data_IF_795081664389
#
_entry.id   IF_795081664389
#
_cell.length_a   1.000
_cell.length_b   1.000
_cell.length_c   1.000
_cell.angle_alpha   90.00
_cell.angle_beta   90.00
_cell.angle_gamma   90.00
#
_symmetry.space_group_name_H-M   'P 1'
#
loop_
_entity.id
_entity.type
_entity.pdbx_description
1 polymer ?
#
# COMPACT_ATOMS: atom_id res chain seq x y z
N UNK A 1 -6.45 -11.01 -4.95
CA UNK A 1 -7.12 -9.68 -5.62
C UNK A 1 -6.53 -8.53 -5.03
N UNK A 2 -5.45 -7.60 -5.56
CA UNK A 2 -4.67 -6.72 -5.77
C UNK A 2 -4.96 -5.67 -5.61
N UNK A 3 -4.90 -4.07 -5.66
CA UNK A 3 -5.50 -2.80 -5.73
C UNK A 3 -4.08 -2.17 -6.13
N UNK A 4 -3.86 -1.33 -7.16
CA UNK A 4 -2.82 -0.29 -7.71
C UNK A 4 -3.44 0.95 -8.00
N UNK A 5 -2.67 1.89 -8.28
CA UNK A 5 -2.92 3.12 -8.53
C UNK A 5 -1.64 3.44 -9.43
N UNK A 6 -2.06 4.45 -10.84
CA UNK A 6 -0.72 4.96 -11.35
C UNK A 6 -0.27 6.50 -10.92
N UNK A 7 1.04 6.56 -10.73
CA UNK A 7 1.36 7.56 -10.30
C UNK A 7 2.29 8.70 -11.38
N UNK A 8 1.42 9.63 -12.07
CA UNK A 8 2.28 10.33 -13.22
C UNK A 8 3.47 11.22 -12.37
N UNK A 9 4.31 11.05 -12.57
CA UNK A 9 5.59 12.05 -11.83
C UNK A 9 5.81 13.18 -13.26
N UNK A 10 5.40 13.45 -14.72
CA UNK A 10 5.47 13.93 -15.29
C UNK A 10 4.42 13.98 -16.20
N UNK A 11 3.89 15.40 -16.52
CA UNK A 11 2.83 14.93 -17.84
C UNK A 11 3.48 15.97 -18.82
N UNK A 12 3.05 14.86 -19.89
CA UNK A 12 3.56 14.65 -21.36
C UNK A 12 2.83 15.94 -22.28
N UNK A 13 1.58 15.63 -21.70
CA UNK A 13 0.56 16.50 -22.51
C UNK A 13 0.20 17.52 -21.94
N UNK A 14 0.58 18.23 -20.87
CA UNK A 14 0.04 19.34 -20.25
C UNK A 14 -1.31 19.36 -19.61
N UNK A 15 -1.75 18.03 -19.78
CA UNK A 15 -3.67 18.55 -19.61
C UNK A 15 -3.94 17.00 -18.88
N UNK A 16 -3.23 16.21 -18.34
CA UNK A 16 -3.60 15.32 -17.73
C UNK A 16 -3.03 15.41 -15.97
N UNK A 17 -2.02 16.41 -16.29
CA UNK A 17 -1.56 16.49 -14.46
C UNK A 17 -0.92 15.53 -14.25
N UNK A 18 -0.77 15.99 -12.44
CA UNK A 18 0.41 14.70 -12.61
C UNK A 18 -0.27 13.96 -10.81
N UNK A 19 0.19 13.17 -10.19
CA UNK A 19 0.15 12.48 -8.94
C UNK A 19 -0.72 11.16 -9.67
N UNK A 20 -2.16 10.97 -8.87
CA UNK A 20 -2.87 9.53 -8.97
C UNK A 20 -3.93 10.09 -9.99
N UNK A 21 -3.76 9.16 -11.38
CA UNK A 21 -4.11 9.53 -12.33
C UNK A 21 -5.51 8.08 -12.89
N UNK A 22 -5.34 7.20 -12.28
CA UNK A 22 -6.20 6.34 -12.57
C UNK A 22 -5.51 4.89 -11.11
N UNK A 23 -6.50 3.85 -10.99
CA UNK A 23 -6.76 3.05 -9.84
C UNK A 23 -7.10 2.19 -10.81
N UNK A 24 -6.83 0.83 -10.39
CA UNK A 24 -7.01 -0.72 -10.58
C UNK A 24 -6.92 -1.97 -9.36
N UNK A 25 -7.68 -3.02 -10.54
CA UNK A 25 -7.54 -4.61 -9.50
C UNK A 25 -7.07 -5.50 -10.25
N UNK A 26 -6.06 -6.04 -9.53
CA UNK A 26 -5.29 -7.18 -10.56
C UNK A 26 -6.06 -8.67 -9.61
N UNK A 27 -6.97 -9.44 -10.64
CA UNK A 27 -7.96 -10.67 -10.37
C UNK A 27 -7.02 -11.91 -9.84
N UNK A 28 -7.29 -12.56 -9.31
CA UNK A 28 -6.74 -13.69 -9.22
C UNK A 28 -5.97 -14.53 -10.06
N UNK A 29 -6.47 -14.52 -11.48
CA UNK A 29 -6.20 -14.92 -12.45
C UNK A 29 -5.27 -13.96 -13.31
N UNK A 30 -4.61 -13.19 -12.41
CA UNK A 30 -3.80 -12.21 -13.36
C UNK A 30 -4.72 -10.70 -14.33
N UNK A 31 -5.95 -11.14 -14.65
CA UNK A 31 -6.39 -9.66 -15.84
C UNK A 31 -6.63 -8.89 -14.40
N UNK A 32 -6.44 -8.15 -15.39
CA UNK A 32 -6.28 -6.26 -14.78
C UNK A 32 -7.50 -5.36 -14.98
N UNK A 33 -8.45 -4.93 -14.23
CA UNK A 33 -9.06 -4.00 -14.48
C UNK A 33 -8.64 -2.21 -13.66
N UNK A 34 -9.08 -1.31 -15.24
CA UNK A 34 -8.37 0.23 -14.41
C UNK A 34 -9.41 1.11 -15.30
N UNK A 35 -9.60 1.72 -14.47
CA UNK A 35 -10.33 3.13 -14.39
C UNK A 35 -9.59 4.88 -14.08
N UNK A 36 -9.79 5.07 -14.79
CA UNK A 36 -9.40 7.08 -14.93
C UNK A 36 -10.07 7.59 -14.02
N UNK A 37 -9.15 8.11 -12.82
CA UNK A 37 -10.01 8.93 -12.11
C UNK A 37 -9.89 10.60 -12.90
N UNK A 38 -11.06 10.45 -13.79
CA UNK A 38 -11.14 11.93 -14.39
C UNK A 38 -12.42 12.10 -14.69
N UNK A 39 -12.96 13.28 -15.60
CA UNK A 39 -14.31 13.39 -15.79
C UNK A 39 -15.38 12.79 -16.32
N UNK A 40 -14.58 11.93 -17.49
CA UNK A 40 -15.07 10.95 -18.36
C UNK A 40 -14.95 9.66 -18.15
N UNK A 41 -14.67 9.29 -16.88
CA UNK A 41 -13.88 7.98 -16.58
C UNK A 41 -14.36 6.72 -17.11
N UNK A 42 -13.72 5.69 -17.57
CA UNK A 42 -13.80 4.29 -18.41
C UNK A 42 -13.03 3.55 -17.62
N UNK A 43 -13.30 2.13 -17.94
CA UNK A 43 -13.06 0.91 -17.25
C UNK A 43 -12.30 0.10 -18.70
N UNK A 44 -11.13 -0.22 -18.53
CA UNK A 44 -10.33 -1.32 -19.41
C UNK A 44 -9.86 -2.53 -19.08
N UNK A 45 -10.17 -3.42 -19.27
CA UNK A 45 -9.30 -4.74 -18.94
C UNK A 45 -8.11 -4.62 -20.23
N UNK A 46 -6.66 -5.24 -19.04
CA UNK A 46 -5.70 -5.82 -19.66
C UNK A 46 -5.81 -7.25 -19.20
N UNK A 47 -4.47 -8.18 -20.13
CA UNK A 47 -4.46 -9.63 -19.99
C UNK A 47 -3.89 -9.66 -18.51
N UNK A 48 -2.86 -8.57 -18.40
CA UNK A 48 -1.84 -8.93 -16.96
C UNK A 48 -1.80 -7.34 -16.88
N UNK A 49 -0.70 -7.33 -15.49
CA UNK A 49 -0.25 -5.81 -15.31
C UNK A 49 0.99 -5.67 -16.08
N UNK A 50 1.33 -6.38 -17.28
CA UNK A 50 2.81 -6.08 -17.75
C UNK A 50 2.72 -5.23 -18.74
N UNK A 51 0.73 -5.36 -19.28
CA UNK A 51 0.30 -4.67 -20.32
C UNK A 51 -0.03 -3.18 -19.88
N UNK A 52 -0.31 -3.42 -18.63
CA UNK A 52 -0.43 -1.48 -18.13
C UNK A 52 0.88 -0.87 -18.19
N UNK A 53 1.76 -1.37 -17.98
CA UNK A 53 3.17 -1.06 -17.60
C UNK A 53 3.67 -0.89 -19.20
N UNK A 54 3.51 -1.63 -20.22
CA UNK A 54 4.17 -1.38 -21.56
C UNK A 54 3.24 0.18 -22.16
N UNK A 55 1.36 0.03 -21.88
CA UNK A 55 0.93 0.99 -22.52
C UNK A 55 1.46 2.50 -21.54
N UNK A 56 1.05 2.51 -20.55
CA UNK A 56 0.92 3.43 -19.38
C UNK A 56 2.45 4.17 -19.14
N UNK A 57 3.58 3.05 -18.98
CA UNK A 57 4.42 3.90 -18.48
C UNK A 57 4.97 4.74 -18.83
N UNK A 58 4.84 5.54 -20.11
CA UNK A 58 5.99 6.38 -21.07
C UNK A 58 7.28 6.55 -20.20
N UNK A 59 7.94 5.44 -20.19
CA UNK A 59 9.38 5.57 -19.93
C UNK A 59 9.52 5.62 -18.43
N UNK A 60 9.23 5.43 -17.67
CA UNK A 60 9.25 5.71 -16.47
C UNK A 60 8.26 7.08 -15.85
N UNK A 61 7.79 7.68 -16.57
CA UNK A 61 7.03 8.90 -16.45
C UNK A 61 5.56 8.87 -15.40
N UNK A 62 5.06 7.42 -15.63
CA UNK A 62 3.87 6.84 -14.95
C UNK A 62 4.24 5.62 -14.42
N UNK A 63 4.02 6.01 -12.81
CA UNK A 63 4.61 4.50 -12.04
C UNK A 63 3.57 3.14 -11.86
N UNK A 64 3.14 2.05 -11.81
CA UNK A 64 2.38 1.44 -11.12
C UNK A 64 2.64 1.40 -10.02
N UNK A 65 1.85 1.79 -8.86
CA UNK A 65 2.07 1.25 -7.84
C UNK A 65 1.09 0.59 -6.81
N UNK A 66 1.62 -0.31 -6.12
CA UNK A 66 0.63 -1.27 -5.32
C UNK A 66 0.43 -0.85 -4.20
N UNK A 67 -0.51 -0.93 -4.21
CA UNK A 67 -1.20 -0.95 -2.49
C UNK A 67 -0.54 -2.14 -1.71
N UNK A 68 0.02 -1.55 -0.69
CA UNK A 68 0.20 -2.87 0.48
C UNK A 68 -0.58 -3.69 1.26
N UNK A 69 -0.29 -4.66 0.77
CA UNK A 69 -0.84 -5.99 1.54
C UNK A 69 -0.68 -5.71 2.99
N UNK A 70 -1.90 -4.77 4.04
CA UNK A 70 -1.68 -4.65 5.26
C UNK A 70 -1.60 -5.54 6.11
N UNK A 71 -1.97 -7.15 5.64
CA UNK A 71 -1.84 -8.11 6.49
C UNK A 71 -0.72 -8.78 6.57
N UNK A 72 -0.26 -8.62 5.34
CA UNK A 72 1.17 -8.99 4.99
C UNK A 72 2.28 -8.09 6.19
N UNK A 73 2.22 -6.89 5.92
CA UNK A 73 2.74 -5.98 6.61
C UNK A 73 2.82 -6.19 7.97
N UNK A 74 1.66 -5.87 8.53
CA UNK A 74 1.24 -6.50 9.94
C UNK A 74 2.41 -7.56 10.55
N UNK A 75 2.01 -8.73 9.94
CA UNK A 75 2.86 -9.92 10.45
C UNK A 75 4.48 -9.86 10.37
N UNK A 76 4.60 -9.43 9.38
CA UNK A 76 6.22 -8.62 9.46
C UNK A 76 6.43 -7.74 10.40
N UNK A 77 5.58 -6.85 11.05
CA UNK A 77 6.10 -5.92 11.98
C UNK A 77 5.79 -6.58 13.47
N UNK A 78 4.69 -7.78 13.68
CA UNK A 78 4.99 -8.19 14.62
C UNK A 78 6.13 -9.20 14.88
N UNK A 79 6.37 -10.11 13.48
CA UNK A 79 7.64 -10.93 13.48
C UNK A 79 8.88 -10.23 14.26
N UNK A 80 9.35 -8.93 13.77
CA UNK A 80 9.86 -7.47 13.92
C UNK A 80 10.09 -7.59 15.47
N UNK A 81 9.17 -7.11 15.73
CA UNK A 81 8.91 -6.83 17.35
C UNK A 81 9.23 -8.07 18.28
N UNK A 82 8.98 -9.27 17.99
CA UNK A 82 9.12 -10.24 18.52
C UNK A 82 10.78 -10.33 18.24
N UNK A 83 11.64 -10.51 17.68
CA UNK A 83 12.54 -10.70 17.16
C UNK A 83 13.97 -9.67 18.18
N UNK A 84 13.72 -8.46 17.73
CA UNK A 84 14.38 -7.61 18.66
C UNK A 84 13.84 -7.64 20.30
N UNK A 85 12.66 -8.01 20.59
CA UNK A 85 12.42 -7.87 22.18
C UNK A 85 11.48 -7.03 22.47
N UNK A 86 11.25 -6.24 21.38
CA UNK A 86 10.75 -4.78 22.30
C UNK A 86 9.44 -4.88 23.14
N UNK A 87 8.89 -5.83 23.51
CA UNK A 87 7.94 -6.18 24.65
C UNK A 87 8.85 -5.95 25.76
N UNK A 88 9.98 -6.10 25.91
CA UNK A 88 10.92 -5.76 26.98
C UNK A 88 11.48 -4.19 27.25
N UNK A 89 11.20 -3.93 26.13
CA UNK A 89 11.68 -2.18 26.12
C UNK A 89 10.62 -1.78 26.18
N UNK A 90 9.62 -1.99 26.32
CA UNK A 90 8.35 -1.44 26.67
C UNK A 90 7.81 -1.66 27.93
N UNK A 91 8.04 -2.76 28.43
CA UNK A 91 7.96 -2.83 29.87
C UNK A 91 8.92 -1.98 30.88
N UNK A 92 10.12 -1.67 30.05
CA UNK A 92 11.02 -0.83 30.88
C UNK A 92 10.64 0.30 30.46
N UNK A 93 9.94 0.84 29.44
CA UNK A 93 9.74 2.20 29.24
C UNK A 93 8.08 2.34 29.91
N UNK A 94 6.97 1.56 30.27
CA UNK A 94 5.63 1.84 30.46
C UNK A 94 5.39 1.08 31.43
N UNK A 95 5.01 1.65 32.64
CA UNK A 95 4.39 0.74 33.99
C UNK A 95 3.64 -0.33 33.55
N UNK A 96 4.50 -1.77 33.67
CA UNK A 96 3.77 -2.92 32.99
C UNK A 96 3.55 -3.38 34.10
N UNK A 97 2.22 -4.45 34.07
CA UNK A 97 2.61 -5.72 35.88
C UNK A 97 3.55 -7.04 34.72
N UNK A 98 4.38 -7.19 35.32
CA UNK A 98 5.48 -8.14 34.87
C UNK A 98 4.30 -9.51 34.86
N UNK A 99 3.09 -10.05 35.54
CA UNK A 99 2.64 -10.96 35.55
C UNK A 99 1.40 -10.65 35.10
N UNK A 100 0.62 -10.40 34.70
CA UNK A 100 -0.12 -10.09 34.00
C UNK A 100 -0.21 -9.70 32.37
N UNK A 101 1.21 -8.59 32.65
CA UNK A 101 1.73 -8.23 30.91
C UNK A 101 0.74 -6.85 30.50
N UNK A 102 -0.45 -6.34 31.88
CA UNK A 102 -1.32 -5.52 31.17
C UNK A 102 -0.85 -3.97 32.35
N UNK A 103 -1.04 -2.49 31.47
CA UNK A 103 -0.26 -1.65 32.21
C UNK A 103 -0.75 -0.92 33.74
N UNK A 104 -0.43 -0.57 34.64
CA UNK A 104 -0.54 -0.31 35.76
C UNK A 104 -1.22 1.41 35.49
N UNK A 105 -2.36 1.52 35.52
CA UNK A 105 -3.55 2.37 35.19
C UNK A 105 -3.03 3.49 36.00
N UNK A 106 -2.62 3.42 37.57
CA UNK A 106 -2.06 4.03 38.50
C UNK A 106 -0.93 5.02 37.69
N UNK A 107 -0.27 4.28 36.96
CA UNK A 107 0.91 5.74 36.27
C UNK A 107 0.99 5.86 34.82
N UNK A 108 -0.32 5.44 33.98
CA UNK A 108 -0.27 6.13 32.95
C UNK A 108 -1.44 7.00 32.50
N UNK A 109 -2.12 6.79 33.58
CA UNK A 109 -3.00 8.40 33.45
C UNK A 109 -3.03 9.52 33.76
#
# INVERSE_FOLDING_TARGET
>A
MKMFYLNRTQDESGVSGTGRIAQGFIFDNGKVALTWLSEHPSVTIYDNIGEVHAIHGHGGKTEVIMEPDYKRAYNEIVSLLNTINLMDIIKEKLPIDSQTGKLLSSKIN
#
